data_IF_270607475006
#
_entry.id   IF_270607475006
#
_cell.length_a   1.000
_cell.length_b   1.000
_cell.length_c   1.000
_cell.angle_alpha   90.00
_cell.angle_beta   90.00
_cell.angle_gamma   90.00
#
_symmetry.space_group_name_H-M   'P 1'
#
loop_
_entity.id
_entity.type
_entity.pdbx_description
1 polymer ?
#
# COMPACT_ATOMS: atom_id res chain seq x y z
N UNK A 1 -8.00 -11.06 19.24
CA UNK A 1 -9.80 -11.54 18.34
C UNK A 1 -9.17 -12.97 17.61
N UNK A 2 -8.35 -13.32 16.65
CA UNK A 2 -8.43 -14.38 16.07
C UNK A 2 -7.76 -15.44 16.91
N UNK A 3 -7.22 -15.39 18.47
CA UNK A 3 -7.11 -16.48 19.47
C UNK A 3 -8.09 -16.46 20.37
N UNK A 4 -9.14 -15.39 19.88
CA UNK A 4 -10.48 -15.53 20.76
C UNK A 4 -11.57 -16.45 20.35
N UNK A 5 -11.12 -16.58 18.67
CA UNK A 5 -12.49 -17.46 18.59
C UNK A 5 -11.94 -18.86 18.06
N UNK A 6 -10.41 -18.84 18.34
CA UNK A 6 -9.61 -20.29 18.27
C UNK A 6 -10.24 -20.88 19.89
N UNK A 7 -10.50 -20.56 21.19
CA UNK A 7 -10.23 -20.22 22.93
C UNK A 7 -9.08 -20.87 22.64
N UNK A 8 -8.17 -20.19 22.08
CA UNK A 8 -6.13 -20.19 22.21
C UNK A 8 -6.40 -19.42 23.07
N UNK A 9 -5.54 -19.64 24.45
CA UNK A 9 -4.99 -18.68 25.65
C UNK A 9 -3.60 -18.58 25.41
N UNK A 10 -3.01 -17.47 26.06
CA UNK A 10 -1.35 -16.94 25.84
C UNK A 10 -0.35 -18.50 26.19
N UNK A 11 -0.49 -18.58 26.99
CA UNK A 11 -0.12 -20.06 27.26
C UNK A 11 -0.05 -21.11 26.55
N UNK A 12 -0.53 -21.13 25.31
CA UNK A 12 -0.36 -22.46 24.47
C UNK A 12 0.44 -22.34 23.22
N UNK A 13 1.42 -20.98 23.35
CA UNK A 13 2.65 -20.79 22.71
C UNK A 13 2.42 -21.16 21.35
N UNK A 14 0.91 -20.50 20.97
CA UNK A 14 0.44 -21.90 19.48
C UNK A 14 1.29 -20.37 18.57
N UNK A 15 2.18 -20.37 17.55
CA UNK A 15 2.21 -20.10 16.30
C UNK A 15 1.38 -18.95 16.07
N UNK A 16 1.51 -17.71 15.25
CA UNK A 16 0.51 -17.00 14.77
C UNK A 16 0.08 -17.40 13.62
N UNK A 17 1.06 -18.33 12.81
CA UNK A 17 0.78 -18.55 11.06
C UNK A 17 0.04 -19.81 11.49
N UNK A 18 -0.07 -20.60 12.59
CA UNK A 18 -1.07 -21.56 12.35
C UNK A 18 -2.62 -21.26 13.04
N UNK A 19 -2.18 -20.28 13.86
CA UNK A 19 -4.20 -19.32 13.88
C UNK A 19 -4.29 -18.76 12.50
N UNK A 20 -3.04 -18.03 11.75
CA UNK A 20 -3.89 -17.18 10.32
C UNK A 20 -4.35 -18.51 9.57
N UNK A 21 -3.44 -19.61 9.23
CA UNK A 21 -3.74 -20.58 8.27
C UNK A 21 -5.62 -20.99 9.00
N UNK A 22 -5.56 -21.52 10.11
CA UNK A 22 -6.42 -22.14 10.82
C UNK A 22 -8.33 -21.05 10.58
N UNK A 23 -7.95 -19.89 10.60
CA UNK A 23 -9.27 -19.01 10.60
C UNK A 23 -9.18 -18.07 9.16
N UNK A 24 -8.57 -17.92 8.24
CA UNK A 24 -8.36 -17.58 7.14
C UNK A 24 -8.47 -16.45 6.63
N UNK A 25 -8.13 -15.59 7.75
CA UNK A 25 -9.22 -14.46 7.99
C UNK A 25 -7.75 -13.64 7.11
N UNK A 26 -7.80 -12.37 6.31
CA UNK A 26 -7.41 -11.86 5.55
C UNK A 26 -6.48 -10.74 6.14
N UNK A 27 -5.65 -10.60 5.56
CA UNK A 27 -4.53 -9.39 6.39
C UNK A 27 -5.42 -7.69 5.80
N UNK A 28 -5.59 -7.98 7.48
CA UNK A 28 -5.93 -6.10 7.63
C UNK A 28 -4.82 -5.29 6.47
N UNK A 29 -3.58 -5.24 6.33
CA UNK A 29 -3.03 -4.90 5.94
C UNK A 29 -2.87 -4.14 5.01
N UNK A 30 -3.15 -5.69 3.95
CA UNK A 30 -3.49 -6.05 2.10
C UNK A 30 -4.82 -5.33 2.13
N UNK A 31 -5.63 -5.52 3.24
CA UNK A 31 -6.77 -4.84 2.53
C UNK A 31 -7.17 -3.34 2.66
N UNK A 32 -6.14 -2.76 3.91
CA UNK A 32 -5.75 -1.24 3.73
C UNK A 32 -5.01 -1.11 2.19
N UNK A 33 -4.36 -1.66 1.83
CA UNK A 33 -3.60 -1.41 0.71
C UNK A 33 -4.04 -1.51 -0.78
N UNK A 34 -5.05 -2.56 -0.94
CA UNK A 34 -6.10 -2.47 -1.71
C UNK A 34 -7.22 -1.13 -1.70
N UNK A 35 -7.76 -1.03 -0.83
CA UNK A 35 -8.46 0.03 -0.59
C UNK A 35 -7.83 1.96 -1.16
N UNK A 36 -6.68 1.22 -0.85
CA UNK A 36 -6.21 3.02 -0.80
C UNK A 36 -5.88 2.80 -2.62
N UNK A 37 -5.30 1.94 -3.16
CA UNK A 37 -4.95 1.83 -4.64
C UNK A 37 -6.14 1.83 -5.22
N UNK A 38 -7.78 1.26 -4.87
CA UNK A 38 -9.09 1.61 -5.69
C UNK A 38 -9.30 2.90 -5.47
N UNK A 39 -9.42 3.59 -4.46
CA UNK A 39 -9.64 4.82 -3.95
C UNK A 39 -8.51 5.86 -4.67
N UNK A 40 -7.29 5.86 -4.83
CA UNK A 40 -6.69 6.61 -6.10
C UNK A 40 -6.96 6.11 -7.19
N UNK A 41 -7.52 5.24 -8.05
CA UNK A 41 -7.98 5.00 -9.09
C UNK A 41 -9.29 5.77 -9.13
N UNK A 42 -9.93 5.66 -8.10
CA UNK A 42 -11.53 6.52 -8.31
C UNK A 42 -11.03 8.04 -8.34
N UNK A 43 -10.01 8.49 -7.30
CA UNK A 43 -9.63 9.89 -7.28
C UNK A 43 -9.54 10.30 -8.82
N UNK A 44 -8.80 9.51 -9.50
CA UNK A 44 -8.05 10.27 -10.66
C UNK A 44 -9.43 9.85 -11.80
N UNK A 45 -10.22 9.17 -11.55
CA UNK A 45 -11.34 9.30 -12.78
C UNK A 45 -12.40 9.89 -12.16
N UNK A 46 -12.37 10.53 -10.90
CA UNK A 46 -14.29 11.15 -10.68
C UNK A 46 -14.18 12.46 -10.88
N UNK A 47 -15.03 13.09 -10.56
CA UNK A 47 -15.58 14.42 -10.96
C UNK A 47 -15.18 15.49 -9.55
N UNK A 48 -14.57 15.09 -8.64
CA UNK A 48 -14.62 15.52 -7.46
C UNK A 48 -13.44 16.24 -7.22
N UNK A 49 -13.77 18.13 -7.70
CA UNK A 49 -13.10 19.26 -7.58
C UNK A 49 -12.54 19.42 -6.31
N UNK A 50 -12.58 18.89 -5.12
CA UNK A 50 -11.44 19.00 -4.08
C UNK A 50 -10.49 18.18 -3.96
N UNK A 51 -10.73 16.88 -3.60
CA UNK A 51 -10.25 15.71 -3.72
C UNK A 51 -8.68 16.07 -4.50
N UNK A 52 -9.80 16.38 -5.99
CA UNK A 52 -8.47 16.09 -7.01
C UNK A 52 -7.41 17.16 -6.50
N UNK A 53 -7.78 18.88 -6.43
CA UNK A 53 -7.01 19.90 -5.84
C UNK A 53 -6.19 19.62 -5.18
N UNK A 54 -6.15 18.82 -4.36
CA UNK A 54 -5.52 18.74 -2.73
C UNK A 54 -4.27 17.72 -3.44
N UNK A 55 -4.58 16.78 -3.86
CA UNK A 55 -3.84 15.49 -4.04
C UNK A 55 -2.93 16.08 -5.30
N UNK A 56 -3.80 17.04 -6.28
CA UNK A 56 -2.78 17.27 -7.55
C UNK A 56 -2.20 18.69 -7.30
N UNK A 57 -2.05 18.83 -6.05
CA UNK A 57 -1.40 19.78 -5.70
C UNK A 57 -0.16 19.84 -5.28
N UNK A 58 0.85 20.38 -6.24
CA UNK A 58 1.86 19.94 -6.18
C UNK A 58 2.79 21.67 -6.15
N UNK A 59 3.59 21.42 -5.14
CA UNK A 59 4.23 22.84 -4.68
C UNK A 59 5.44 22.90 -5.68
N UNK A 60 5.06 23.71 -6.66
CA UNK A 60 6.30 23.72 -8.09
C UNK A 60 7.73 24.78 -7.57
N UNK A 61 7.14 25.61 -6.62
CA UNK A 61 8.40 26.02 -5.96
C UNK A 61 8.57 25.68 -4.17
N UNK A 62 10.29 25.75 -4.56
CA UNK A 62 10.92 25.02 -3.33
C UNK A 62 11.60 23.29 -4.19
N UNK A 63 12.41 23.14 -3.65
CA UNK A 63 13.19 21.81 -3.92
C UNK A 63 13.35 21.11 -2.24
N UNK A 64 12.54 20.02 -2.25
CA UNK A 64 12.97 19.31 -0.81
C UNK A 64 14.09 19.15 -0.20
N UNK A 65 13.98 19.50 1.29
CA UNK A 65 15.10 19.45 1.80
C UNK A 65 16.36 17.95 1.24
N UNK A 66 17.53 17.59 1.33
CA UNK A 66 18.68 17.04 1.03
C UNK A 66 18.61 16.21 2.42
N UNK A 67 18.73 14.87 2.22
CA UNK A 67 18.10 13.96 3.26
C UNK A 67 17.18 12.61 3.19
N UNK A 68 16.26 13.01 4.60
CA UNK A 68 15.32 11.61 4.33
C UNK A 68 13.84 12.57 4.76
N UNK A 69 13.15 13.33 3.59
CA UNK A 69 11.90 13.80 3.43
C UNK A 69 11.26 12.72 3.78
N UNK A 70 10.13 13.38 4.31
CA UNK A 70 8.92 12.16 5.05
C UNK A 70 8.18 12.33 3.53
N UNK A 71 8.04 10.83 3.28
CA UNK A 71 6.53 10.21 2.20
C UNK A 71 5.67 11.54 2.16
N UNK A 72 4.82 11.20 0.76
CA UNK A 72 3.89 12.19 0.38
C UNK A 72 2.89 10.97 0.13
N UNK A 73 1.86 11.41 0.38
CA UNK A 73 0.69 10.25 0.24
C UNK A 73 0.52 9.40 -1.45
N UNK A 74 1.51 9.97 -2.37
CA UNK A 74 1.51 9.86 -3.91
C UNK A 74 2.02 8.64 -4.05
N UNK A 75 3.97 8.90 -3.02
CA UNK A 75 4.58 8.39 -3.17
C UNK A 75 4.68 6.86 -3.72
N UNK A 76 4.05 6.17 -2.90
CA UNK A 76 4.01 4.86 -3.05
C UNK A 76 3.10 4.26 -4.33
N UNK A 77 2.01 5.14 -4.86
CA UNK A 77 1.70 5.12 -5.67
C UNK A 77 2.18 4.93 -7.03
N UNK A 78 2.98 6.30 -7.26
CA UNK A 78 4.01 6.51 -7.71
C UNK A 78 5.27 5.16 -8.27
N UNK A 79 5.40 4.71 -7.07
CA UNK A 79 6.37 3.62 -7.10
C UNK A 79 6.21 2.29 -7.96
N UNK A 80 4.39 2.34 -7.93
CA UNK A 80 3.92 0.88 -8.80
C UNK A 80 3.74 1.51 -10.20
N UNK A 81 2.81 2.63 -10.76
CA UNK A 81 2.35 3.20 -12.02
C UNK A 81 3.08 4.20 -12.34
N UNK A 82 4.21 4.69 -11.79
CA UNK A 82 5.45 5.67 -12.10
C UNK A 82 4.75 7.12 -12.07
N UNK A 83 5.15 7.88 -12.55
CA UNK A 83 4.95 9.27 -11.97
C UNK A 83 4.42 10.08 -12.65
N UNK A 84 3.31 9.86 -13.89
CA UNK A 84 2.12 9.51 -14.46
C UNK A 84 0.54 8.73 -13.94
N UNK A 85 1.36 8.03 -13.21
CA UNK A 85 -0.41 7.18 -12.60
C UNK A 85 -1.15 7.78 -12.58
N UNK A 86 -1.65 9.40 -13.01
CA UNK A 86 -2.91 9.86 -13.21
C UNK A 86 -3.88 9.45 -14.73
N UNK A 87 -2.88 8.70 -15.01
CA UNK A 87 -2.92 8.42 -16.41
C UNK A 87 -3.39 7.10 -16.61
N UNK A 88 -2.58 6.51 -15.87
CA UNK A 88 -2.70 4.99 -16.13
C UNK A 88 -3.89 4.50 -15.51
N UNK A 89 -4.23 5.47 -13.99
CA UNK A 89 -5.36 5.36 -13.59
C UNK A 89 -6.51 5.43 -14.03
N UNK A 90 -6.54 5.83 -15.50
CA UNK A 90 -7.69 6.05 -16.43
C UNK A 90 -8.13 5.32 -16.98
N UNK A 91 -7.29 3.91 -17.64
CA UNK A 91 -7.97 3.04 -17.93
C UNK A 91 -7.67 1.52 -16.61
N UNK A 92 -8.94 1.48 -16.05
CA UNK A 92 -9.49 0.65 -15.70
C UNK A 92 -8.82 -1.23 -15.38
N UNK A 93 -8.34 -1.58 -16.38
CA UNK A 93 -8.02 -2.72 -16.53
C UNK A 93 -6.69 -2.78 -16.22
N UNK A 94 -5.78 -1.78 -17.01
CA UNK A 94 -4.65 -1.60 -16.62
C UNK A 94 -4.50 -1.41 -14.58
N UNK A 95 -4.78 -1.18 -13.92
CA UNK A 95 -5.13 -0.05 -12.73
C UNK A 95 -5.38 -1.21 -12.15
N UNK A 96 -6.35 -2.54 -12.37
CA UNK A 96 -6.52 -3.62 -11.70
C UNK A 96 -5.48 -4.35 -11.48
N UNK A 97 -4.36 -4.51 -12.21
CA UNK A 97 -3.30 -5.39 -12.87
C UNK A 97 -2.70 -5.01 -12.13
N UNK A 98 -2.18 -3.91 -11.97
CA UNK A 98 -1.36 -3.63 -10.49
C UNK A 98 -1.55 -3.12 -9.67
N UNK A 99 -3.15 -3.55 -9.05
CA UNK A 99 -3.32 -3.43 -7.76
C UNK A 99 -2.68 -4.72 -6.73
N UNK A 100 -2.15 -5.87 -7.59
CA UNK A 100 -1.58 -7.32 -6.86
C UNK A 100 0.03 -6.72 -6.19
N UNK A 101 0.63 -5.86 -7.43
CA UNK A 101 2.20 -5.14 -7.60
C UNK A 101 2.30 -4.41 -6.32
N UNK A 102 0.86 -3.53 -6.13
CA UNK A 102 0.91 -3.10 -5.17
C UNK A 102 0.93 -3.29 -3.53
N UNK A 103 0.07 -4.00 -3.74
CA UNK A 103 -0.37 -5.17 -2.13
C UNK A 103 0.74 -5.67 -1.55
N UNK A 104 1.30 -6.17 -2.59
CA UNK A 104 3.03 -6.96 -2.84
C UNK A 104 3.96 -6.37 -2.42
N UNK A 105 4.26 -4.66 -2.80
CA UNK A 105 4.98 -4.60 -2.90
C UNK A 105 6.22 -4.36 -1.82
N UNK A 106 5.47 -3.43 -0.39
CA UNK A 106 5.94 -3.94 0.59
C UNK A 106 6.82 -5.03 1.50
N UNK A 107 6.37 -6.18 0.96
CA UNK A 107 7.52 -7.39 1.10
C UNK A 107 8.98 -7.33 0.04
N UNK A 108 9.36 -6.79 -1.09
CA UNK A 108 10.03 -6.76 -1.51
C UNK A 108 11.43 -5.67 -1.36
N UNK A 109 10.60 -4.69 -0.40
CA UNK A 109 11.45 -3.52 -0.15
C UNK A 109 12.29 -4.15 1.62
N UNK A 110 11.58 -5.25 2.36
CA UNK A 110 11.82 -6.03 3.43
C UNK A 110 12.97 -6.96 2.86
N UNK A 111 12.77 -7.50 1.83
CA UNK A 111 14.19 -8.35 1.30
C UNK A 111 15.01 -7.58 0.96
N UNK A 112 14.88 -6.58 -0.19
CA UNK A 112 15.98 -5.35 -0.57
C UNK A 112 16.95 -4.98 0.62
N UNK A 113 16.25 -4.60 1.46
CA UNK A 113 16.53 -4.14 2.94
C UNK A 113 17.73 -5.17 3.87
N UNK A 114 16.95 -6.83 3.38
CA UNK A 114 17.64 -7.50 4.47
C UNK A 114 18.90 -7.91 3.06
N UNK A 115 19.37 -7.87 2.37
CA UNK A 115 20.33 -8.42 1.13
C UNK A 115 21.49 -6.87 1.80
N UNK A 116 21.10 -5.92 1.72
CA UNK A 116 21.95 -4.71 1.76
C UNK A 116 22.51 -4.74 3.03
N UNK A 117 22.24 -5.53 3.88
CA UNK A 117 23.04 -5.34 5.12
C UNK A 117 23.68 -6.94 5.59
N UNK A 118 23.49 -7.85 4.81
CA UNK A 118 24.51 -8.69 4.20
C UNK A 118 25.74 -8.67 3.42
N UNK A 119 26.17 -7.42 3.21
CA UNK A 119 27.56 -7.03 3.31
C UNK A 119 28.09 -5.97 3.89
#
# INVERSE_FOLDING_TARGET
MERSMLNIRKYDRVKKALIRNKTKTTDVINKIKRLKWRWAGHMARGHEKWSKKVTWWYPREGKRKRGRPQKRWDDDVRQVAGVTWNRVAQERKEWKRLEEAYADWQADLGKIKKQQILV
#
